data_IF_619637446406
#
_entry.id   IF_619637446406
#
_cell.length_a   1.000
_cell.length_b   1.000
_cell.length_c   1.000
_cell.angle_alpha   90.00
_cell.angle_beta   90.00
_cell.angle_gamma   90.00
#
_symmetry.space_group_name_H-M   'P 1'
#
loop_
_entity.id
_entity.type
_entity.pdbx_description
1 polymer ?
#
# COMPACT_ATOMS: atom_id res chain seq x y z
N UNK A 1 21.23 -26.84 -18.15
CA UNK A 1 20.82 -26.52 -17.12
C UNK A 1 21.04 -25.28 -16.34
N UNK A 2 22.06 -24.52 -16.66
CA UNK A 2 22.20 -23.30 -15.81
C UNK A 2 21.39 -22.12 -16.58
N UNK A 3 21.42 -22.30 -17.59
CA UNK A 3 20.37 -21.04 -18.57
C UNK A 3 18.79 -21.56 -18.18
N UNK A 4 17.97 -22.53 -17.79
CA UNK A 4 17.11 -22.36 -17.84
C UNK A 4 16.67 -22.21 -16.10
N UNK A 5 18.01 -22.60 -15.00
CA UNK A 5 17.76 -22.38 -13.59
C UNK A 5 17.63 -20.87 -13.95
N UNK A 6 18.29 -20.10 -14.64
CA UNK A 6 18.77 -18.24 -14.49
C UNK A 6 17.06 -17.92 -14.76
N UNK A 7 16.80 -18.53 -15.82
CA UNK A 7 15.73 -18.27 -16.51
C UNK A 7 14.25 -18.13 -15.37
N UNK A 8 14.19 -18.95 -14.62
CA UNK A 8 13.54 -19.48 -13.57
C UNK A 8 13.64 -18.56 -12.51
N UNK A 9 14.66 -18.35 -11.90
CA UNK A 9 14.86 -17.16 -11.03
C UNK A 9 14.56 -16.12 -11.22
N UNK A 10 15.24 -15.66 -12.88
CA UNK A 10 14.89 -14.03 -13.23
C UNK A 10 13.51 -14.21 -13.18
N UNK A 11 12.36 -14.86 -13.55
CA UNK A 11 11.21 -15.05 -13.97
C UNK A 11 10.48 -14.95 -12.06
N UNK A 12 10.88 -15.69 -11.60
CA UNK A 12 10.35 -15.56 -10.00
C UNK A 12 10.96 -14.23 -9.33
N UNK A 13 11.69 -13.63 -9.64
CA UNK A 13 12.49 -12.45 -9.17
C UNK A 13 11.57 -11.36 -9.42
N UNK A 14 11.04 -11.20 -11.00
CA UNK A 14 10.71 -10.42 -11.75
C UNK A 14 8.71 -9.90 -10.95
N UNK A 15 8.07 -11.47 -10.73
CA UNK A 15 6.89 -11.70 -9.96
C UNK A 15 7.04 -10.91 -8.89
N UNK A 16 8.34 -11.71 -7.73
CA UNK A 16 8.88 -10.73 -6.30
C UNK A 16 8.61 -9.26 -5.97
N UNK A 17 9.51 -9.06 -7.63
CA UNK A 17 9.46 -7.38 -7.62
C UNK A 17 7.99 -6.47 -7.87
N UNK A 18 7.36 -7.49 -8.32
CA UNK A 18 5.95 -6.86 -9.06
C UNK A 18 4.75 -6.56 -8.08
N UNK A 19 5.04 -7.96 -6.99
CA UNK A 19 4.50 -8.03 -5.88
C UNK A 19 5.26 -7.13 -4.72
N UNK A 20 6.39 -6.77 -5.01
CA UNK A 20 6.74 -5.69 -3.73
C UNK A 20 6.13 -4.10 -4.43
N UNK A 21 6.04 -3.65 -5.40
CA UNK A 21 5.81 -2.55 -6.01
C UNK A 21 4.34 -2.64 -6.19
N UNK A 22 3.69 -3.31 -5.70
CA UNK A 22 1.80 -3.30 -5.75
C UNK A 22 1.74 -3.23 -4.52
N UNK A 23 2.49 -3.56 -3.80
CA UNK A 23 2.82 -3.86 -1.78
C UNK A 23 2.96 -2.39 -1.66
N UNK A 24 3.70 -1.74 -2.35
CA UNK A 24 4.09 -0.15 -2.27
C UNK A 24 3.25 0.57 -2.44
N UNK A 25 2.72 0.55 -3.28
CA UNK A 25 1.84 1.87 -3.92
C UNK A 25 0.33 1.38 -3.13
N UNK A 26 0.13 0.00 -2.81
CA UNK A 26 -1.36 -0.07 -2.19
C UNK A 26 -0.64 0.60 -0.45
N UNK A 27 0.21 0.10 0.02
CA UNK A 27 0.70 0.97 1.23
C UNK A 27 0.57 2.08 1.52
N UNK A 28 1.68 2.64 0.40
CA UNK A 28 1.24 4.57 0.13
C UNK A 28 -0.05 4.68 0.08
N UNK A 29 -0.84 4.25 -1.09
CA UNK A 29 -2.29 4.69 -1.48
C UNK A 29 -3.36 4.67 0.20
N UNK A 30 -2.96 3.86 1.29
CA UNK A 30 -3.75 3.72 2.06
C UNK A 30 -3.39 4.48 3.07
N UNK A 31 -1.91 5.19 3.44
CA UNK A 31 -1.41 5.97 4.32
C UNK A 31 -2.05 7.50 4.14
N UNK A 32 -1.98 7.51 2.41
CA UNK A 32 -2.35 8.85 1.85
C UNK A 32 -3.59 9.11 2.04
N UNK A 33 -4.88 7.95 2.28
CA UNK A 33 -5.79 7.81 2.31
C UNK A 33 -6.28 8.28 3.79
N UNK A 34 -5.77 7.74 4.23
CA UNK A 34 -5.74 7.60 6.26
C UNK A 34 -5.13 9.27 6.53
N UNK A 35 -4.41 9.75 5.91
CA UNK A 35 -4.18 10.75 6.33
C UNK A 35 -4.90 12.11 5.65
N UNK A 36 -5.55 11.83 4.51
CA UNK A 36 -7.01 12.48 4.08
C UNK A 36 -8.21 12.82 5.10
N UNK A 37 -8.41 11.37 5.78
CA UNK A 37 -9.76 10.41 6.44
C UNK A 37 -9.53 11.31 7.47
N UNK A 38 -7.81 11.24 8.59
CA UNK A 38 -8.08 11.75 9.57
C UNK A 38 -7.85 13.58 10.21
N UNK A 39 -7.77 13.66 8.64
CA UNK A 39 -7.87 15.34 9.24
C UNK A 39 -9.01 16.06 7.78
N UNK A 40 -9.96 15.12 7.89
CA UNK A 40 -11.50 16.05 7.30
C UNK A 40 -11.93 17.54 8.28
N UNK A 41 -10.75 18.71 7.85
CA UNK A 41 -11.66 19.70 8.54
C UNK A 41 -12.18 20.39 7.98
N UNK A 42 -13.49 20.63 8.59
CA UNK A 42 -14.62 21.76 8.13
C UNK A 42 -14.50 22.62 8.93
N UNK A 43 -14.25 24.13 8.08
CA UNK A 43 -14.00 25.15 8.83
C UNK A 43 -15.28 26.03 8.71
N UNK A 44 -16.08 26.09 9.95
CA UNK A 44 -16.69 27.01 10.16
C UNK A 44 -16.80 28.36 10.28
N UNK A 45 -16.73 28.93 9.43
CA UNK A 45 -16.93 30.57 9.22
C UNK A 45 -17.75 31.39 9.95
N UNK A 46 -17.34 32.35 10.63
CA UNK A 46 -18.23 33.21 12.24
C UNK A 46 -17.88 34.30 12.05
N UNK A 47 -18.95 35.04 12.15
CA UNK A 47 -19.08 36.53 12.09
C UNK A 47 -17.74 37.10 12.94
N UNK A 48 -17.22 38.18 12.91
CA UNK A 48 -16.35 38.96 13.43
C UNK A 48 -16.54 39.16 14.70
N UNK A 49 -17.73 40.01 14.98
CA UNK A 49 -18.54 39.99 16.37
C UNK A 49 -19.36 39.36 16.68
N UNK A 50 -18.96 38.09 17.98
CA UNK A 50 -19.80 37.00 18.50
C UNK A 50 -19.91 37.49 20.09
N UNK A 51 -21.48 37.67 20.54
CA UNK A 51 -21.62 37.29 21.73
C UNK A 51 -21.03 36.31 22.59
N UNK A 52 -20.72 36.16 24.09
CA UNK A 52 -20.55 34.77 24.49
C UNK A 52 -21.56 33.79 24.34
N UNK A 53 -22.44 34.35 24.45
CA UNK A 53 -23.63 33.72 23.78
C UNK A 53 -23.85 32.81 22.90
N UNK A 54 -23.75 33.41 22.04
CA UNK A 54 -23.68 32.97 20.06
C UNK A 54 -22.50 32.28 20.05
N UNK A 55 -21.16 32.60 20.87
CA UNK A 55 -20.05 31.41 20.81
C UNK A 55 -20.20 30.59 21.61
N UNK A 56 -20.88 30.15 22.54
CA UNK A 56 -21.52 28.96 23.16
C UNK A 56 -22.45 28.21 22.41
N UNK A 57 -23.25 28.89 21.96
CA UNK A 57 -24.40 27.87 21.00
C UNK A 57 -23.84 27.54 19.59
N UNK A 58 -22.92 28.21 19.31
CA UNK A 58 -21.70 27.35 18.03
C UNK A 58 -21.15 26.18 18.65
N UNK A 59 -20.51 26.59 20.18
CA UNK A 59 -19.44 25.20 20.13
C UNK A 59 -20.68 24.22 20.70
N UNK A 60 -21.87 24.20 20.82
CA UNK A 60 -22.14 23.34 21.59
C UNK A 60 -23.20 22.74 20.51
N UNK A 61 -23.49 23.43 19.43
CA UNK A 61 -24.25 22.57 18.15
C UNK A 61 -23.27 21.58 17.43
N UNK A 62 -21.93 22.28 17.62
CA UNK A 62 -20.71 21.43 17.24
C UNK A 62 -20.94 20.42 17.92
N UNK A 63 -20.59 20.24 19.14
CA UNK A 63 -20.31 19.21 19.74
C UNK A 63 -21.91 17.70 20.15
N UNK A 64 -22.89 18.56 19.80
CA UNK A 64 -24.12 18.14 19.75
C UNK A 64 -24.47 17.17 18.78
N UNK A 65 -23.14 17.30 17.57
CA UNK A 65 -23.14 16.14 16.30
C UNK A 65 -22.62 14.93 16.80
N UNK A 66 -21.80 14.76 17.73
CA UNK A 66 -20.89 13.99 18.36
C UNK A 66 -20.35 12.89 17.44
N UNK A 67 -19.79 13.70 15.89
CA UNK A 67 -19.26 13.65 15.11
C UNK A 67 -17.96 14.22 14.91
N UNK A 68 -17.55 15.38 15.88
CA UNK A 68 -16.26 15.56 15.80
C UNK A 68 -15.01 15.42 17.00
N UNK A 69 -14.03 15.28 16.29
CA UNK A 69 -12.74 14.57 17.52
C UNK A 69 -11.80 15.36 18.26
N UNK A 70 -12.18 17.07 17.22
CA UNK A 70 -11.69 17.91 17.53
C UNK A 70 -12.18 19.58 17.30
N UNK A 71 -12.07 20.42 18.39
CA UNK A 71 -12.35 21.91 17.89
C UNK A 71 -11.65 22.99 18.06
N UNK A 72 -11.34 23.44 17.62
CA UNK A 72 -10.39 24.60 17.21
C UNK A 72 -10.50 26.28 16.88
N UNK A 73 -11.02 27.25 17.54
CA UNK A 73 -10.98 28.00 16.89
C UNK A 73 -9.84 28.52 16.68
N UNK A 74 -10.12 29.05 15.46
CA UNK A 74 -8.93 29.70 14.64
C UNK A 74 -9.31 31.63 14.33
N UNK A 75 -8.74 32.49 14.72
CA UNK A 75 -8.77 33.45 14.31
C UNK A 75 -7.73 34.28 13.28
N UNK A 76 -8.86 35.18 12.39
CA UNK A 76 -8.20 35.55 10.59
C UNK A 76 -6.73 36.11 11.14
N UNK A 77 -6.22 36.28 12.37
CA UNK A 77 -4.71 37.12 12.50
C UNK A 77 -3.98 35.54 12.83
N UNK A 78 -4.05 34.53 13.16
CA UNK A 78 -3.44 33.50 13.93
C UNK A 78 -3.47 32.70 12.07
N UNK A 79 -4.61 32.17 10.72
CA UNK A 79 -4.48 31.79 10.15
C UNK A 79 -3.63 32.29 9.14
N UNK A 80 -3.41 33.74 9.10
CA UNK A 80 -2.30 34.24 8.66
C UNK A 80 -0.70 35.01 8.62
N UNK A 81 -0.36 34.11 9.95
CA UNK A 81 0.40 33.54 10.85
C UNK A 81 1.07 31.89 10.62
N UNK A 82 -0.30 31.44 10.56
CA UNK A 82 0.39 30.00 10.13
C UNK A 82 0.70 29.83 8.59
N UNK A 83 2.09 28.92 8.53
CA UNK A 83 2.63 28.88 7.51
C UNK A 83 2.04 27.73 6.87
N UNK A 84 1.71 26.78 7.42
CA UNK A 84 1.07 25.73 6.34
C UNK A 84 0.00 26.17 5.93
N UNK A 85 -1.13 26.96 6.38
CA UNK A 85 -2.33 27.74 5.87
C UNK A 85 -1.94 28.52 4.48
N UNK A 86 -0.42 29.49 4.72
CA UNK A 86 -0.13 29.92 3.77
C UNK A 86 0.11 29.35 2.37
N UNK A 87 1.04 27.96 2.69
CA UNK A 87 1.43 27.37 1.50
C UNK A 87 0.12 26.71 0.78
N UNK A 88 -1.05 27.09 1.40
CA UNK A 88 -2.14 26.33 0.54
C UNK A 88 -3.05 27.22 -0.14
N UNK A 89 -2.65 28.60 -0.24
CA UNK A 89 -2.72 29.90 -1.01
C UNK A 89 -1.61 29.97 -1.54
N UNK A 90 -1.28 29.71 -3.21
CA UNK A 90 -0.07 29.76 -3.88
C UNK A 90 -0.24 30.86 -4.22
N UNK A 91 -0.71 32.47 -3.49
CA UNK A 91 -0.67 33.84 -3.72
C UNK A 91 -0.53 34.03 -2.16
N UNK A 92 0.49 35.42 -2.28
CA UNK A 92 0.88 36.33 -1.18
C UNK A 92 -0.49 37.59 -0.97
N UNK A 93 -1.83 36.51 0.34
CA UNK A 93 -2.71 37.20 0.00
C UNK A 93 -2.61 38.93 1.24
N UNK A 94 -0.75 38.86 1.02
CA UNK A 94 -0.94 40.41 1.99
C UNK A 94 -0.50 41.53 0.39
N UNK A 95 -0.34 40.77 -0.38
CA UNK A 95 0.05 41.95 -2.06
C UNK A 95 -1.24 41.91 -2.38
N UNK A 96 -2.52 41.08 -2.48
CA UNK A 96 -3.34 41.61 -2.93
C UNK A 96 -4.95 42.56 -3.18
N UNK A 97 -4.96 42.43 -1.32
CA UNK A 97 -6.10 43.15 -1.23
C UNK A 97 -5.90 44.48 0.32
N UNK A 98 -4.98 44.51 0.28
CA UNK A 98 -4.56 45.59 1.81
C UNK A 98 -5.36 45.70 2.98
N UNK A 99 -6.09 44.82 3.26
CA UNK A 99 -7.21 44.11 3.95
C UNK A 99 -7.26 42.54 4.24
N UNK A 100 -7.03 42.49 5.02
CA UNK A 100 -6.90 40.56 5.38
C UNK A 100 -8.96 40.10 4.78
N UNK A 101 -8.88 39.33 4.26
CA UNK A 101 -10.02 38.78 3.27
C UNK A 101 -10.31 37.39 4.00
N UNK A 102 -9.81 37.39 5.15
CA UNK A 102 -9.85 35.82 6.19
C UNK A 102 -10.65 36.03 7.03
N UNK A 103 -11.68 34.99 7.49
CA UNK A 103 -12.71 34.98 8.61
C UNK A 103 -12.40 34.50 9.87
N UNK A 104 -13.17 34.61 11.01
CA UNK A 104 -12.95 33.72 12.21
C UNK A 104 -13.49 32.55 11.65
N UNK A 105 -12.83 31.43 12.48
CA UNK A 105 -13.70 30.24 12.11
C UNK A 105 -13.23 29.24 12.88
N UNK A 106 -14.60 28.52 13.32
CA UNK A 106 -13.82 27.10 14.25
C UNK A 106 -13.64 25.86 13.39
N UNK A 107 -12.15 25.57 13.22
CA UNK A 107 -11.52 24.55 12.75
C UNK A 107 -12.39 23.06 13.27
N UNK A 108 -13.01 22.16 13.04
CA UNK A 108 -13.79 21.22 13.10
C UNK A 108 -13.03 19.70 12.47
N UNK A 109 -12.81 18.99 12.97
CA UNK A 109 -11.94 17.91 12.48
C UNK A 109 -12.96 16.61 13.36
N UNK A 110 -13.58 16.09 12.27
CA UNK A 110 -14.19 15.08 11.83
C UNK A 110 -13.36 13.92 12.01
N UNK A 111 -14.45 13.16 12.98
CA UNK A 111 -13.94 11.72 13.55
C UNK A 111 -13.58 10.85 12.18
N UNK A 112 -12.53 9.25 12.07
CA UNK A 112 -13.04 8.86 10.64
C UNK A 112 -13.83 7.54 10.14
N UNK A 113 -14.47 7.93 11.12
CA UNK A 113 -15.80 7.18 10.65
C UNK A 113 -17.06 8.37 10.36
N UNK A 114 -16.85 9.54 10.36
CA UNK A 114 -18.09 10.24 10.00
C UNK A 114 -17.07 11.45 8.74
N UNK A 115 -15.69 10.82 8.40
CA UNK A 115 -15.26 11.46 7.09
C UNK A 115 -16.40 11.56 5.92
N UNK A 116 -17.20 11.01 5.48
CA UNK A 116 -17.71 10.30 4.38
C UNK A 116 -18.81 11.35 4.51
N UNK A 117 -19.05 11.38 2.98
CA UNK A 117 -20.29 12.62 2.45
C UNK A 117 -21.58 12.90 3.36
N UNK A 118 -21.94 11.77 3.42
CA UNK A 118 -23.52 11.52 3.88
C UNK A 118 -23.57 12.24 5.33
N UNK A 119 -22.08 12.19 5.90
CA UNK A 119 -21.85 12.31 7.31
C UNK A 119 -21.66 13.90 7.60
N UNK A 120 -20.80 14.57 6.52
CA UNK A 120 -20.48 15.88 6.71
C UNK A 120 -21.68 16.71 6.27
N UNK A 121 -22.60 16.04 4.80
CA UNK A 121 -23.80 16.74 4.99
C UNK A 121 -24.60 17.03 5.80
N UNK A 122 -24.56 16.00 6.80
CA UNK A 122 -25.29 16.38 7.98
C UNK A 122 -25.07 16.98 9.33
N UNK A 123 -23.95 17.23 9.29
CA UNK A 123 -23.30 18.20 10.20
C UNK A 123 -22.99 19.35 9.57
N UNK A 124 -23.09 19.82 7.91
CA UNK A 124 -22.78 21.25 7.60
C UNK A 124 -24.78 21.32 7.97
N UNK A 125 -25.93 20.54 7.89
CA UNK A 125 -26.79 20.61 7.95
C UNK A 125 -27.34 21.16 9.38
N UNK A 126 -26.90 20.46 10.31
CA UNK A 126 -27.21 20.75 11.43
C UNK A 126 -26.15 22.40 11.76
N UNK A 127 -25.41 22.63 11.71
CA UNK A 127 -24.00 23.87 12.45
C UNK A 127 -24.92 25.30 11.75
N UNK A 128 -25.31 25.08 9.91
CA UNK A 128 -25.37 26.41 9.57
C UNK A 128 -27.13 26.97 9.58
N UNK A 129 -27.29 26.06 10.21
CA UNK A 129 -28.79 27.20 11.18
C UNK A 129 -28.48 27.62 12.35
N UNK A 130 -27.25 27.86 13.15
CA UNK A 130 -27.24 28.17 14.06
C UNK A 130 -26.61 29.65 14.05
N UNK A 131 -27.10 31.15 14.66
CA UNK A 131 -27.20 32.16 14.79
C UNK A 131 -25.67 32.47 14.98
N UNK A 132 -24.98 33.12 13.89
CA UNK A 132 -23.45 33.61 14.27
C UNK A 132 -22.47 32.88 13.13
N UNK A 133 -23.05 31.45 12.58
CA UNK A 133 -22.54 31.05 11.31
C UNK A 133 -22.58 31.53 9.92
N UNK A 134 -21.59 32.38 9.39
CA UNK A 134 -21.52 32.62 7.91
C UNK A 134 -21.98 31.84 7.24
N UNK A 135 -20.75 31.12 7.06
CA UNK A 135 -20.68 29.67 6.13
C UNK A 135 -19.54 28.48 6.76
N UNK A 136 -20.18 27.48 6.31
CA UNK A 136 -19.43 26.37 6.28
C UNK A 136 -18.42 25.93 5.26
N UNK A 137 -17.26 25.87 5.48
CA UNK A 137 -16.44 25.73 4.13
C UNK A 137 -16.20 23.97 4.37
N UNK A 138 -16.39 23.18 3.60
CA UNK A 138 -16.25 22.00 3.55
C UNK A 138 -15.37 21.73 2.37
N UNK A 139 -13.91 20.79 2.88
CA UNK A 139 -13.51 19.80 2.17
C UNK A 139 -13.76 19.51 0.65
N UNK A 140 -13.01 19.21 -0.17
CA UNK A 140 -14.01 18.26 -1.35
C UNK A 140 -14.03 16.95 -1.24
N UNK A 141 -14.80 15.84 0.05
CA UNK A 141 -14.97 14.96 0.56
C UNK A 141 -15.24 14.04 -0.91
N UNK A 142 -16.18 14.29 -2.00
CA UNK A 142 -16.18 13.43 -3.35
C UNK A 142 -14.58 13.22 -3.88
N UNK A 143 -13.76 14.03 -3.82
CA UNK A 143 -12.39 13.92 -4.60
C UNK A 143 -11.79 12.64 -4.10
N UNK A 144 -11.91 12.39 -2.11
CA UNK A 144 -11.40 11.41 -1.69
C UNK A 144 -12.13 9.75 -1.73
N UNK A 145 -13.16 9.57 -1.74
CA UNK A 145 -14.35 8.91 -2.10
C UNK A 145 -14.18 8.48 -3.43
N UNK A 146 -14.10 9.27 -4.44
CA UNK A 146 -13.43 8.76 -5.67
C UNK A 146 -12.26 8.28 -5.98
N UNK A 147 -10.97 9.01 -5.13
CA UNK A 147 -9.88 8.14 -5.01
C UNK A 147 -9.60 6.63 -4.53
N UNK A 148 -10.81 6.58 -3.44
CA UNK A 148 -10.97 4.89 -2.71
C UNK A 148 -11.41 4.07 -3.91
N UNK A 149 -12.38 4.76 -4.79
CA UNK A 149 -12.96 3.81 -5.60
C UNK A 149 -11.98 3.12 -6.64
N UNK A 150 -11.55 4.44 -7.38
CA UNK A 150 -10.58 4.01 -8.27
C UNK A 150 -8.95 3.55 -7.86
N UNK A 151 -8.41 3.80 -6.77
CA UNK A 151 -7.46 2.68 -6.64
C UNK A 151 -7.75 1.47 -6.20
N UNK A 152 -9.46 1.13 -5.73
CA UNK A 152 -9.47 -0.65 -5.39
C UNK A 152 -9.58 -1.10 -6.63
N UNK A 153 -9.80 -0.22 -8.17
CA UNK A 153 -10.33 -1.20 -9.30
C UNK A 153 -8.86 -1.09 -9.52
N UNK A 154 -7.85 -0.53 -9.67
CA UNK A 154 -6.26 0.12 -9.99
C UNK A 154 -5.94 -1.39 -9.45
N UNK A 155 -6.21 -1.55 -8.07
CA UNK A 155 -5.61 -2.38 -7.34
C UNK A 155 -6.13 -3.97 -7.54
N UNK A 156 -7.51 -4.29 -7.90
CA UNK A 156 -7.76 -5.34 -8.33
C UNK A 156 -7.21 -6.09 -9.57
N UNK A 157 -7.12 -4.88 -10.58
CA UNK A 157 -6.44 -5.24 -11.80
C UNK A 157 -4.99 -5.55 -12.02
N UNK A 158 -3.94 -5.10 -10.64
CA UNK A 158 -2.73 -5.53 -10.15
C UNK A 158 -2.54 -6.98 -9.77
N UNK A 159 -3.74 -7.13 -8.68
CA UNK A 159 -3.62 -8.18 -8.24
C UNK A 159 -3.85 -9.16 -8.90
N UNK A 160 -4.81 -9.17 -10.22
CA UNK A 160 -5.02 -10.21 -11.39
C UNK A 160 -4.09 -10.52 -12.24
N UNK A 161 -3.52 -9.42 -12.58
CA UNK A 161 -1.58 -9.31 -13.34
C UNK A 161 -0.78 -9.93 -12.51
N UNK A 162 -0.44 -9.75 -11.59
CA UNK A 162 -0.04 -10.80 -10.38
C UNK A 162 -0.06 -11.90 -10.53
N UNK A 163 -1.93 -12.49 -10.17
CA UNK A 163 -1.74 -13.89 -10.71
C UNK A 163 -1.37 -14.57 -11.46
N UNK A 164 -1.22 -13.87 -12.66
CA UNK A 164 -1.48 -14.50 -13.86
C UNK A 164 0.45 -14.42 -13.87
N UNK A 165 1.03 -13.52 -13.89
CA UNK A 165 2.46 -13.63 -13.93
C UNK A 165 2.72 -14.65 -12.54
N UNK A 166 2.33 -15.24 -11.48
CA UNK A 166 2.53 -16.01 -10.31
C UNK A 166 3.11 -17.27 -10.92
N UNK A 167 1.12 -17.60 -11.91
CA UNK A 167 1.23 -18.96 -12.55
C UNK A 167 2.13 -18.97 -13.69
N UNK A 168 2.52 -17.80 -14.79
CA UNK A 168 3.44 -18.07 -15.57
C UNK A 168 4.80 -18.88 -15.13
N UNK A 169 5.32 -18.05 -13.81
CA UNK A 169 6.28 -18.37 -12.94
C UNK A 169 6.33 -19.63 -12.78
N UNK A 170 5.43 -19.90 -11.73
CA UNK A 170 5.51 -21.94 -11.24
C UNK A 170 5.20 -22.76 -11.85
N UNK A 171 4.83 -22.52 -13.60
CA UNK A 171 5.05 -23.37 -14.78
C UNK A 171 6.38 -23.77 -15.27
N UNK A 172 7.19 -22.22 -15.12
CA UNK A 172 8.55 -22.19 -15.54
C UNK A 172 9.43 -23.21 -14.45
N UNK A 173 8.67 -22.17 -13.15
CA UNK A 173 9.63 -23.32 -11.87
C UNK A 173 9.68 -25.01 -11.96
N UNK A 174 8.26 -25.93 -12.36
CA UNK A 174 7.63 -26.71 -13.07
C UNK A 174 8.77 -27.24 -13.75
N UNK A 175 9.06 -26.64 -15.27
CA UNK A 175 9.41 -27.02 -15.86
C UNK A 175 11.05 -26.97 -15.84
N UNK A 176 11.67 -26.25 -14.86
CA UNK A 176 13.01 -26.36 -14.30
C UNK A 176 13.53 -27.34 -13.43
N UNK A 177 12.20 -27.40 -12.23
CA UNK A 177 12.73 -29.29 -11.77
C UNK A 177 12.23 -30.08 -12.43
N UNK A 178 11.45 -30.53 -13.65
CA UNK A 178 11.43 -31.54 -14.28
C UNK A 178 12.53 -32.25 -15.01
N UNK A 179 13.17 -31.09 -15.65
CA UNK A 179 14.29 -31.17 -16.33
C UNK A 179 15.72 -31.32 -15.60
N UNK A 180 15.86 -30.87 -14.57
CA UNK A 180 16.81 -31.22 -13.03
C UNK A 180 16.31 -32.73 -13.32
N UNK A 181 15.30 -33.48 -12.45
CA UNK A 181 15.06 -34.86 -11.97
C UNK A 181 15.27 -35.66 -13.56
N UNK A 182 14.92 -34.99 -14.66
CA UNK A 182 15.32 -35.93 -15.58
C UNK A 182 16.90 -35.87 -16.42
N UNK A 183 17.45 -34.79 -15.66
CA UNK A 183 19.19 -34.99 -16.45
C UNK A 183 19.73 -36.08 -14.73
N UNK A 184 19.43 -36.12 -13.86
CA UNK A 184 19.93 -36.47 -12.59
C UNK A 184 19.04 -38.28 -12.21
N UNK A 185 18.35 -38.43 -13.85
CA UNK A 185 17.11 -39.81 -13.28
C UNK A 185 18.55 -41.15 -13.13
N UNK A 186 18.95 -41.53 -13.65
CA UNK A 186 20.07 -42.41 -13.46
C UNK A 186 20.45 -42.66 -11.89
N UNK A 187 20.80 -41.32 -11.39
CA UNK A 187 21.57 -41.41 -9.78
C UNK A 187 20.31 -41.32 -9.07
N UNK A 188 18.79 -41.57 -9.21
CA UNK A 188 17.76 -41.57 -8.94
C UNK A 188 17.36 -42.63 -8.78
N UNK A 189 17.61 -43.51 -9.85
CA UNK A 189 17.27 -44.99 -9.99
C UNK A 189 18.28 -45.63 -8.90
N UNK A 190 19.73 -45.38 -9.12
CA UNK A 190 20.89 -45.96 -8.53
C UNK A 190 20.35 -45.82 -6.72
N UNK A 191 19.65 -44.67 -6.16
CA UNK A 191 19.60 -44.48 -4.88
C UNK A 191 18.18 -45.27 -4.29
N UNK A 192 17.31 -45.33 -5.52
CA UNK A 192 16.06 -46.34 -5.15
C UNK A 192 16.68 -47.48 -5.29
N UNK A 193 17.53 -47.95 -6.07
CA UNK A 193 18.00 -49.52 -5.84
C UNK A 193 18.92 -50.36 -4.74
N UNK A 194 18.91 -48.79 -3.92
CA UNK A 194 19.85 -49.04 -3.00
C UNK A 194 18.42 -48.80 -1.53
N UNK A 195 17.50 -48.40 -1.95
CA UNK A 195 16.81 -48.46 -0.55
C UNK A 195 17.03 -46.92 -0.30
N UNK A 196 17.64 -45.75 -0.86
CA UNK A 196 17.35 -44.59 0.19
C UNK A 196 15.89 -43.98 0.03
N UNK A 197 15.33 -43.43 1.17
CA UNK A 197 14.53 -43.02 1.65
C UNK A 197 14.17 -41.66 0.20
N UNK A 198 12.98 -41.74 0.38
CA UNK A 198 11.97 -40.29 -0.95
C UNK A 198 12.77 -38.97 -0.20
N UNK A 199 12.74 -38.83 1.12
CA UNK A 199 13.09 -37.42 1.48
C UNK A 199 14.38 -37.19 1.57
N UNK A 200 15.75 -38.18 1.55
CA UNK A 200 16.60 -38.35 0.94
C UNK A 200 16.92 -37.85 -0.30
N UNK A 201 16.41 -38.52 -1.38
CA UNK A 201 16.07 -38.31 -2.60
C UNK A 201 15.44 -36.30 -2.81
N UNK A 202 14.53 -36.36 -2.26
CA UNK A 202 14.07 -34.82 -2.28
C UNK A 202 14.78 -34.17 -2.03
N UNK A 203 15.77 -34.16 -1.10
CA UNK A 203 16.58 -32.92 -0.13
C UNK A 203 17.17 -32.30 -1.14
N UNK A 204 18.00 -32.46 -1.64
CA UNK A 204 19.09 -31.87 -3.23
C UNK A 204 18.11 -31.14 -3.64
N UNK A 205 16.97 -31.21 -4.10
CA UNK A 205 16.44 -30.31 -5.24
C UNK A 205 15.43 -29.46 -4.38
N UNK A 206 15.50 -29.80 -3.07
CA UNK A 206 14.84 -28.45 -2.43
C UNK A 206 15.81 -27.43 -1.95
N UNK A 207 17.54 -28.04 -1.57
CA UNK A 207 17.59 -27.21 -1.10
C UNK A 207 17.89 -26.36 -2.47
N UNK A 208 17.98 -26.55 -3.35
CA UNK A 208 18.46 -25.69 -5.10
C UNK A 208 17.38 -24.66 -4.95
N UNK A 209 16.08 -25.56 -5.05
CA UNK A 209 14.89 -24.36 -4.69
C UNK A 209 14.76 -23.39 -3.51
N UNK A 210 14.90 -23.67 -2.29
CA UNK A 210 15.41 -22.27 -1.45
C UNK A 210 16.20 -21.44 -1.88
N UNK A 211 17.76 -22.02 -2.34
CA UNK A 211 18.60 -20.96 -2.82
C UNK A 211 17.82 -20.02 -3.74
N UNK A 212 17.31 -20.62 -4.46
CA UNK A 212 16.88 -20.81 -5.94
C UNK A 212 15.74 -18.88 -5.39
N UNK A 213 15.17 -19.21 -4.00
CA UNK A 213 14.16 -18.40 -3.62
C UNK A 213 14.55 -16.88 -2.85
N UNK A 214 15.38 -17.63 -2.33
CA UNK A 214 16.69 -16.66 -1.55
C UNK A 214 17.06 -15.63 -2.60
N UNK A 215 18.09 -16.16 -4.02
CA UNK A 215 18.36 -15.58 -4.84
C UNK A 215 17.27 -14.39 -5.89
N UNK A 216 16.45 -14.91 -5.84
CA UNK A 216 15.02 -14.05 -6.14
C UNK A 216 14.58 -13.44 -5.53
N UNK A 217 14.54 -13.26 -3.91
CA UNK A 217 13.83 -12.88 -2.76
C UNK A 217 15.14 -11.55 -3.06
N UNK A 218 16.42 -11.78 -2.98
CA UNK A 218 17.21 -10.30 -2.74
C UNK A 218 17.50 -9.42 -3.85
N UNK A 219 17.33 -9.93 -5.53
CA UNK A 219 17.40 -9.45 -6.38
C UNK A 219 15.98 -8.43 -6.73
N UNK A 220 14.96 -9.04 -6.00
CA UNK A 220 13.30 -8.29 -6.49
C UNK A 220 13.67 -6.98 -5.13
N UNK A 221 14.39 -7.39 -3.80
CA UNK A 221 14.50 -6.57 -3.06
C UNK A 221 15.13 -5.64 -3.17
N UNK A 222 16.58 -5.24 -3.79
CA UNK A 222 17.15 -4.51 -4.51
C UNK A 222 16.56 -3.45 -5.62
N UNK A 223 15.34 -4.52 -6.53
CA UNK A 223 14.82 -3.52 -7.77
C UNK A 223 13.71 -2.57 -6.65
N UNK A 224 12.91 -3.46 -6.11
CA UNK A 224 11.95 -2.60 -4.89
C UNK A 224 12.60 -1.26 -4.49
N UNK A 225 14.12 -1.49 -3.77
CA UNK A 225 14.25 -0.10 -2.63
C UNK A 225 15.07 0.82 -3.99
N UNK A 226 15.36 0.22 -4.78
CA UNK A 226 15.81 1.38 -6.23
C UNK A 226 14.54 1.73 -6.40
N UNK A 227 13.64 1.38 -7.08
CA UNK A 227 12.20 2.15 -7.21
C UNK A 227 12.19 3.04 -6.02
N UNK A 228 12.13 2.57 -4.90
CA UNK A 228 11.53 4.03 -3.71
C UNK A 228 12.31 4.65 -3.50
N UNK A 229 13.65 4.33 -3.73
CA UNK A 229 14.69 5.46 -3.82
C UNK A 229 14.75 6.76 -5.28
N UNK A 230 14.06 5.86 -6.26
CA UNK A 230 14.07 7.12 -7.07
C UNK A 230 13.22 7.37 -7.30
N UNK A 231 11.51 7.20 -6.51
CA UNK A 231 10.45 8.11 -6.03
C UNK A 231 10.77 9.20 -5.02
N UNK A 232 11.05 8.88 -4.32
CA UNK A 232 11.58 9.75 -3.20
C UNK A 232 12.59 10.68 -4.14
N UNK A 233 13.75 10.30 -4.54
CA UNK A 233 14.76 11.36 -5.47
C UNK A 233 13.71 12.39 -5.86
N UNK A 234 12.44 12.18 -6.54
CA UNK A 234 12.12 13.06 -7.57
C UNK A 234 10.86 13.88 -6.73
N UNK A 235 10.56 13.18 -5.42
CA UNK A 235 9.61 13.92 -4.61
C UNK A 235 9.69 14.97 -3.88
N UNK A 236 9.26 16.13 -3.59
CA UNK A 236 9.15 17.57 -2.87
C UNK A 236 9.93 17.15 -1.34
N UNK A 237 11.00 17.74 -1.22
CA UNK A 237 11.03 17.51 0.80
C UNK A 237 9.54 17.90 1.34
N UNK A 238 9.33 16.82 2.07
CA UNK A 238 7.96 17.16 2.61
C UNK A 238 6.74 15.71 1.98
N UNK A 239 6.99 15.53 1.21
CA UNK A 239 6.20 14.26 0.90
C UNK A 239 6.61 12.60 0.83
N UNK A 240 7.80 12.70 1.61
CA UNK A 240 8.09 11.32 1.79
C UNK A 240 7.40 10.35 2.43
N UNK A 241 6.81 9.15 1.15
CA UNK A 241 5.66 8.95 1.33
C UNK A 241 5.62 7.29 2.21
N UNK A 242 6.65 7.09 2.05
CA UNK A 242 6.89 5.79 3.41
C UNK A 242 8.30 5.96 4.15
N UNK A 243 8.16 5.53 5.53
CA UNK A 243 9.32 5.54 6.32
C UNK A 243 10.16 4.73 5.89
N UNK A 244 11.74 4.49 6.61
CA UNK A 244 12.81 3.59 6.11
C UNK A 244 12.11 1.65 6.78
N UNK A 245 11.38 2.07 8.05
CA UNK A 245 11.00 0.87 8.40
C UNK A 245 9.77 0.31 7.55
N UNK A 246 9.19 0.64 6.98
CA UNK A 246 7.65 0.16 5.88
C UNK A 246 8.17 -0.64 4.50
N UNK A 247 9.62 0.17 4.22
CA UNK A 247 10.64 -0.39 3.12
C UNK A 247 10.96 -1.69 3.81
N UNK A 248 11.47 -1.35 4.91
CA UNK A 248 11.92 -2.87 5.55
C UNK A 248 11.45 -4.06 6.18
N UNK A 249 9.84 -3.75 6.23
CA UNK A 249 8.57 -5.06 6.27
C UNK A 249 8.66 -5.43 4.86
N UNK A 250 8.56 -4.40 3.77
CA UNK A 250 8.21 -4.95 2.54
C UNK A 250 9.02 -5.68 1.70
N UNK A 251 10.47 -5.37 1.99
CA UNK A 251 11.83 -5.93 1.49
C UNK A 251 11.93 -7.45 2.30
N UNK A 252 11.79 -7.66 4.29
CA UNK A 252 11.40 -9.11 4.71
C UNK A 252 10.23 -10.07 3.82
N UNK A 253 9.12 -9.09 3.88
CA UNK A 253 8.08 -9.84 3.60
C UNK A 253 8.51 -10.66 2.28
N UNK A 254 9.04 -10.16 1.08
CA UNK A 254 9.14 -10.26 -0.03
C UNK A 254 10.34 -11.83 0.26
N UNK A 255 11.39 -11.61 0.81
CA UNK A 255 12.27 -12.54 1.33
C UNK A 255 11.50 -13.83 1.34
N UNK A 256 10.41 -14.00 2.75
CA UNK A 256 9.67 -14.55 3.06
C UNK A 256 8.75 -15.15 1.77
N UNK A 257 7.90 -14.82 2.04
CA UNK A 257 7.04 -15.11 0.48
C UNK A 257 7.83 -15.65 -0.60
N UNK A 258 9.21 -15.30 -1.37
CA UNK A 258 9.74 -16.01 -2.38
C UNK A 258 10.52 -17.09 -1.88
N UNK A 259 11.25 -17.53 -0.68
CA UNK A 259 11.54 -18.85 -0.27
C UNK A 259 10.32 -19.59 0.03
N UNK A 260 9.18 -19.14 0.79
CA UNK A 260 8.13 -20.08 0.75
C UNK A 260 7.57 -20.62 -0.56
N UNK A 261 7.14 -19.91 -0.92
CA UNK A 261 6.56 -20.06 -2.55
C UNK A 261 7.82 -20.84 -3.30
N UNK A 262 8.71 -20.64 -3.43
CA UNK A 262 9.50 -21.83 -4.30
C UNK A 262 10.18 -22.82 -3.70
N UNK A 263 9.76 -22.72 -2.26
CA UNK A 263 10.28 -24.13 -1.84
C UNK A 263 9.12 -25.30 -1.79
N UNK A 264 7.74 -24.40 -1.11
CA UNK A 264 6.00 -25.32 -1.34
C UNK A 264 6.03 -25.61 -2.45
N UNK A 265 6.37 -24.81 -3.53
CA UNK A 265 6.02 -25.81 -5.15
C UNK A 265 6.44 -26.76 -5.29
N UNK A 266 8.09 -26.24 -5.38
CA UNK A 266 9.13 -27.45 -5.66
C UNK A 266 9.03 -28.79 -4.61
N UNK A 267 8.50 -28.28 -3.56
CA UNK A 267 7.95 -29.58 -2.91
C UNK A 267 7.04 -30.60 -3.30
N UNK A 268 5.58 -29.93 -3.73
CA UNK A 268 5.07 -30.41 -4.15
C UNK A 268 5.35 -31.22 -6.02
N UNK A 269 6.05 -30.01 -6.67
CA UNK A 269 6.48 -30.59 -8.02
C UNK A 269 7.27 -31.68 -7.80
N UNK A 270 8.46 -31.69 -6.81
CA UNK A 270 9.38 -33.00 -6.89
C UNK A 270 8.68 -34.20 -6.10
N UNK A 271 7.57 -33.85 -5.08
CA UNK A 271 7.02 -35.27 -4.65
C UNK A 271 5.93 -36.34 -5.91
N UNK A 272 5.29 -35.38 -6.92
CA UNK A 272 4.57 -35.56 -7.77
C UNK A 272 5.62 -36.34 -8.73
N UNK A 273 6.80 -36.18 -8.57
CA UNK A 273 7.75 -36.68 -9.59
C UNK A 273 8.50 -37.69 -9.51
N UNK A 274 9.01 -37.40 -8.18
CA UNK A 274 9.23 -39.25 -7.41
C UNK A 274 8.89 -40.29 -7.09
N UNK A 275 7.45 -40.10 -6.95
CA UNK A 275 6.52 -40.83 -6.82
C UNK A 275 5.70 -41.48 -8.29
N UNK A 276 6.47 -41.05 -9.27
CA UNK A 276 6.07 -41.80 -10.79
C UNK A 276 6.69 -42.86 -10.95
N UNK A 277 6.00 -44.52 -11.01
CA UNK A 277 6.74 -45.08 -11.00
C UNK A 277 7.91 -45.20 -12.34
N UNK A 278 8.99 -46.15 -12.11
CA UNK A 278 10.07 -45.92 -12.97
C UNK A 278 9.94 -45.95 -14.80
N UNK A 279 8.83 -46.51 -15.01
CA UNK A 279 8.44 -47.14 -16.64
C UNK A 279 8.16 -45.63 -17.16
N UNK A 280 7.10 -44.83 -16.31
CA UNK A 280 7.07 -43.82 -17.13
C UNK A 280 7.97 -42.73 -16.92
N UNK A 281 9.35 -42.12 -16.08
CA UNK A 281 10.17 -41.36 -16.31
C UNK A 281 10.82 -41.87 -17.38
N UNK A 282 10.61 -42.63 -18.50
CA UNK A 282 11.29 -43.09 -19.52
C UNK A 282 10.33 -42.54 -20.67
N UNK A 283 9.14 -42.01 -20.70
CA UNK A 283 8.26 -41.83 -21.31
C UNK A 283 7.68 -40.07 -21.62
N UNK A 284 8.58 -39.50 -20.79
CA UNK A 284 8.49 -38.02 -21.29
C UNK A 284 9.79 -37.62 -20.97
#
# INVERSE_FOLDING_TARGET
>A
MRRSYIISTMSIALVLFMLGVVSYVTFTALTAARDLESGVVVSVEVADELSEVQTANIVEAIEATAMCSDVRYMSKEEKLADETFREQFAVDLDLLLGENPLRNSYEVTLEEEHAQRASVDKFVAAVKGVEGVEYVAVPPVDVVESMHSTLSYVTLGLVVFLAVLLVISLLLLNNTIRLAIYSKRYLINTMKLVGATKWYIMRPLLASALKQGIVAGVISAVMVVGVVYGVNSFTPEGLTMLNYTEVGTIVGALLVVGVVITTLFSAFAVNKFVNMKSNKIYLY
#
